data_IF_180950732012
#
_entry.id   IF_180950732012
#
_cell.length_a   1.000
_cell.length_b   1.000
_cell.length_c   1.000
_cell.angle_alpha   90.00
_cell.angle_beta   90.00
_cell.angle_gamma   90.00
#
_symmetry.space_group_name_H-M   'P 1'
#
loop_
_entity.id
_entity.type
_entity.pdbx_description
1 polymer ?
#
# COMPACT_ATOMS: atom_id res chain seq x y z
N UNK A 1 3.50 -16.18 -46.26
CA UNK A 1 2.65 -15.67 -45.02
C UNK A 1 3.69 -16.01 -43.72
N UNK A 2 4.31 -15.08 -43.10
CA UNK A 2 4.91 -15.72 -42.18
C UNK A 2 4.34 -15.63 -40.82
N UNK A 3 4.42 -15.98 -39.84
CA UNK A 3 4.02 -16.31 -38.65
C UNK A 3 3.85 -15.20 -37.45
N UNK A 4 2.99 -14.73 -37.30
CA UNK A 4 3.20 -13.72 -36.20
C UNK A 4 3.51 -14.41 -34.79
N UNK A 5 5.02 -13.36 -34.59
CA UNK A 5 5.57 -14.30 -33.49
C UNK A 5 5.21 -13.28 -32.98
N UNK A 6 4.46 -13.79 -31.46
CA UNK A 6 4.08 -13.39 -30.29
C UNK A 6 5.64 -12.86 -30.03
N UNK A 7 5.52 -11.41 -30.01
CA UNK A 7 7.11 -10.92 -29.11
C UNK A 7 7.10 -10.98 -27.81
N UNK A 8 8.21 -11.72 -26.64
CA UNK A 8 7.77 -12.04 -25.47
C UNK A 8 7.87 -10.43 -25.27
N UNK A 9 6.70 -9.95 -23.70
CA UNK A 9 6.93 -8.98 -23.52
C UNK A 9 8.37 -9.13 -22.75
N UNK A 10 9.51 -7.92 -22.98
CA UNK A 10 10.38 -7.64 -22.27
C UNK A 10 9.75 -7.38 -20.81
N UNK A 11 9.56 -8.02 -19.40
CA UNK A 11 9.43 -7.70 -18.23
C UNK A 11 10.24 -6.49 -17.88
N UNK A 12 10.15 -5.57 -17.83
CA UNK A 12 11.30 -4.54 -17.56
C UNK A 12 11.34 -5.05 -15.89
N UNK A 13 12.89 -5.47 -15.74
CA UNK A 13 12.93 -5.63 -14.34
C UNK A 13 12.49 -4.49 -13.34
N UNK A 14 12.08 -4.37 -12.77
CA UNK A 14 11.04 -3.84 -11.47
C UNK A 14 12.40 -2.92 -11.16
N UNK A 15 12.70 -2.03 -11.30
CA UNK A 15 13.59 -0.96 -10.48
C UNK A 15 13.52 -1.59 -8.80
N UNK A 16 14.63 -2.00 -8.98
CA UNK A 16 14.52 -2.45 -7.30
C UNK A 16 14.47 -0.99 -6.18
N UNK A 17 13.34 -1.60 -5.63
CA UNK A 17 12.92 -0.95 -4.29
C UNK A 17 13.56 -1.01 -3.14
N UNK A 18 14.68 0.10 -3.28
CA UNK A 18 15.97 0.54 -2.47
C UNK A 18 15.23 1.31 -1.58
N UNK A 19 14.12 1.27 -0.50
CA UNK A 19 13.97 2.12 0.45
C UNK A 19 13.16 0.66 1.84
N UNK A 20 14.12 0.24 1.88
CA UNK A 20 13.41 -0.30 3.21
C UNK A 20 13.56 0.57 4.46
N UNK A 21 12.55 1.24 4.75
CA UNK A 21 12.01 2.03 5.92
C UNK A 21 11.98 1.25 7.06
N UNK A 22 13.27 0.98 7.55
CA UNK A 22 13.30 0.35 8.81
C UNK A 22 12.86 0.98 10.23
N UNK A 23 11.70 1.56 10.10
CA UNK A 23 10.62 1.76 10.91
C UNK A 23 10.62 0.41 12.62
N UNK A 24 10.80 0.82 13.64
CA UNK A 24 10.73 -0.54 14.45
C UNK A 24 9.18 -0.74 14.16
N UNK A 25 8.87 -1.49 15.61
CA UNK A 25 7.39 -1.40 15.93
C UNK A 25 6.64 0.00 16.11
N UNK A 26 5.69 0.36 15.33
CA UNK A 26 4.60 1.94 15.27
C UNK A 26 3.86 1.39 15.33
N UNK A 27 3.07 2.30 16.14
CA UNK A 27 1.86 2.06 16.80
C UNK A 27 0.77 2.62 15.69
N UNK A 28 -0.04 1.93 15.03
CA UNK A 28 -1.18 2.33 13.69
C UNK A 28 -2.44 2.93 14.39
N UNK A 29 -2.94 4.00 13.69
CA UNK A 29 -4.33 4.21 14.07
C UNK A 29 -5.27 3.33 12.97
N UNK A 30 -6.21 3.02 13.18
CA UNK A 30 -7.31 1.90 12.34
C UNK A 30 -8.34 2.74 12.41
N UNK A 31 -9.57 2.69 11.37
CA UNK A 31 -10.79 3.31 10.67
C UNK A 31 -11.18 2.02 10.62
N UNK A 32 -12.36 1.55 10.99
CA UNK A 32 -12.83 0.02 10.30
C UNK A 32 -14.24 0.27 9.99
N UNK A 33 -14.93 0.14 9.19
CA UNK A 33 -16.09 0.32 8.44
C UNK A 33 -16.43 -1.12 9.41
N UNK A 34 -17.79 -0.83 10.29
CA UNK A 34 -18.48 -2.07 10.94
C UNK A 34 -19.52 -2.82 10.40
N UNK A 35 -19.73 -2.66 9.09
CA UNK A 35 -20.75 -3.22 8.21
C UNK A 35 -20.11 -4.19 7.43
N UNK A 36 -18.44 -4.20 7.23
CA UNK A 36 -18.45 -4.98 5.93
C UNK A 36 -17.09 -5.69 6.74
N UNK A 37 -16.70 -7.19 6.28
CA UNK A 37 -15.29 -7.89 6.85
C UNK A 37 -14.23 -7.31 6.10
N UNK A 38 -12.99 -6.84 6.45
CA UNK A 38 -12.14 -6.33 6.17
C UNK A 38 -11.89 -5.05 5.14
N UNK A 39 -12.92 -4.38 5.75
CA UNK A 39 -13.23 -2.67 5.30
C UNK A 39 -12.71 -1.79 6.46
N UNK A 40 -11.03 -1.78 6.20
CA UNK A 40 -10.52 -0.71 6.90
C UNK A 40 -9.34 0.24 6.40
N UNK A 41 -9.26 1.62 6.81
CA UNK A 41 -8.17 1.74 6.60
C UNK A 41 -7.53 2.61 7.42
N UNK A 42 -5.92 2.13 7.67
CA UNK A 42 -4.74 2.36 8.41
C UNK A 42 -3.55 3.22 8.67
N UNK A 43 -3.27 3.92 9.22
CA UNK A 43 -1.57 5.12 9.22
C UNK A 43 -1.11 4.90 10.46
N UNK A 44 0.03 5.47 10.61
CA UNK A 44 0.63 5.97 11.65
C UNK A 44 -0.25 6.13 12.59
N UNK A 45 -0.08 6.34 13.94
CA UNK A 45 -0.51 6.71 14.54
C UNK A 45 -0.10 8.84 15.23
N UNK A 46 1.15 8.68 15.05
CA UNK A 46 1.95 10.08 14.82
C UNK A 46 1.25 10.86 13.43
N UNK A 47 0.81 10.29 12.75
CA UNK A 47 -0.07 10.62 11.01
C UNK A 47 -1.24 11.33 11.54
N UNK A 48 -2.07 10.28 12.62
CA UNK A 48 -2.99 10.29 12.76
C UNK A 48 -3.61 11.97 13.14
N UNK A 49 -4.91 12.74 13.08
CA UNK A 49 -5.71 13.84 13.27
C UNK A 49 -5.73 13.31 14.77
N UNK A 50 -5.54 14.50 15.86
CA UNK A 50 -6.52 14.28 17.23
C UNK A 50 -7.57 14.43 17.18
N UNK A 51 -8.63 13.86 18.05
CA UNK A 51 -9.79 13.36 18.13
C UNK A 51 -11.02 14.78 18.49
N UNK A 52 -10.21 15.72 18.70
CA UNK A 52 -10.97 17.23 18.58
C UNK A 52 -10.82 17.80 16.80
N UNK A 53 -9.83 17.25 16.48
CA UNK A 53 -9.60 18.20 14.93
C UNK A 53 -10.66 17.16 13.99
N UNK A 54 -11.06 15.89 14.45
CA UNK A 54 -11.95 15.28 13.40
C UNK A 54 -13.53 15.72 13.79
N UNK A 55 -13.94 16.40 14.44
CA UNK A 55 -15.20 16.87 14.57
C UNK A 55 -15.59 18.36 13.49
#
# INVERSE_FOLDING_TARGET
MEPDTIVPAEVEASSEVMASVEEGPVDKFILADITEDNAFITLQLDDAASLPAWR
#
